data_IF_590410545732
#
_entry.id   IF_590410545732
#
_cell.length_a   1.000
_cell.length_b   1.000
_cell.length_c   1.000
_cell.angle_alpha   90.00
_cell.angle_beta   90.00
_cell.angle_gamma   90.00
#
_symmetry.space_group_name_H-M   'P 1'
#
loop_
_entity.id
_entity.type
_entity.pdbx_description
1 polymer ?
#
# COMPACT_ATOMS: atom_id res chain seq x y z
N UNK A 1 -29.32 -1.95 10.30
CA UNK A 1 -30.13 -1.66 9.11
C UNK A 1 -28.78 -0.52 8.71
N UNK A 2 -28.92 0.60 8.91
CA UNK A 2 -27.93 1.74 8.88
C UNK A 2 -26.59 1.44 8.61
N UNK A 3 -26.35 0.68 9.86
CA UNK A 3 -24.55 0.09 9.50
C UNK A 3 -24.11 -0.32 8.20
N UNK A 4 -25.54 -1.31 8.01
CA UNK A 4 -24.89 -2.04 6.65
C UNK A 4 -25.61 -1.34 5.46
N UNK A 5 -26.02 -0.17 5.45
CA UNK A 5 -26.53 0.71 4.18
C UNK A 5 -25.10 1.77 4.36
N UNK A 6 -24.69 2.13 5.38
CA UNK A 6 -23.20 2.80 5.17
C UNK A 6 -22.17 2.06 4.55
N UNK A 7 -21.84 1.03 4.68
CA UNK A 7 -20.87 0.23 4.23
C UNK A 7 -20.93 -0.38 3.11
N UNK A 8 -22.15 -0.46 2.41
CA UNK A 8 -22.87 -0.83 1.22
C UNK A 8 -22.54 0.12 0.28
N UNK A 9 -22.78 1.57 0.89
CA UNK A 9 -22.33 2.89 -0.40
C UNK A 9 -20.62 2.97 0.13
N UNK A 10 -20.67 2.90 1.00
CA UNK A 10 -19.05 3.55 1.31
C UNK A 10 -18.27 2.25 -0.10
N UNK A 11 -18.26 0.95 0.51
CA UNK A 11 -17.69 0.38 -0.81
C UNK A 11 -18.34 0.48 -1.97
N UNK A 12 -19.62 0.83 -2.80
CA UNK A 12 -19.72 1.71 -3.84
C UNK A 12 -19.16 2.78 -4.16
N UNK A 13 -18.46 3.56 -3.23
CA UNK A 13 -17.55 5.13 -3.31
C UNK A 13 -16.05 4.76 -4.00
N UNK A 14 -15.49 3.71 -3.19
CA UNK A 14 -14.11 3.43 -3.27
C UNK A 14 -14.03 2.88 -4.72
N UNK A 15 -14.65 2.88 -5.86
CA UNK A 15 -13.90 2.19 -7.15
C UNK A 15 -13.65 0.77 -6.48
N UNK A 16 -13.41 0.10 -7.92
CA UNK A 16 -12.78 -1.38 -8.00
C UNK A 16 -11.78 -1.33 -9.21
N UNK A 17 -10.82 -2.23 -8.73
CA UNK A 17 -9.69 -2.58 -10.11
C UNK A 17 -10.11 -4.20 -10.11
N UNK A 18 -10.12 -4.51 -11.11
CA UNK A 18 -10.14 -6.48 -11.28
C UNK A 18 -8.46 -6.77 -11.47
N UNK A 19 -8.30 -7.77 -10.67
CA UNK A 19 -7.15 -8.24 -10.48
C UNK A 19 -7.40 -9.42 -11.88
N UNK A 20 -6.12 -9.18 -13.17
CA UNK A 20 -6.17 -9.66 -14.14
C UNK A 20 -6.48 -11.06 -14.49
N UNK A 21 -7.01 -11.78 -15.15
CA UNK A 21 -7.11 -13.07 -15.20
C UNK A 21 -8.12 -13.93 -14.83
N UNK A 22 -9.36 -12.77 -14.42
CA UNK A 22 -10.63 -13.25 -13.83
C UNK A 22 -10.39 -13.41 -11.84
N UNK A 23 -9.97 -12.89 -11.47
CA UNK A 23 -9.65 -12.90 -10.21
C UNK A 23 -10.79 -11.48 -9.51
N UNK A 24 -11.14 -11.30 -8.34
CA UNK A 24 -12.42 -10.69 -7.63
C UNK A 24 -11.86 -9.18 -8.64
N UNK A 25 -12.74 -8.29 -7.88
CA UNK A 25 -12.76 -6.84 -8.13
C UNK A 25 -12.49 -6.93 -7.15
N UNK A 26 -10.94 -5.77 -6.50
CA UNK A 26 -10.81 -5.21 -5.32
C UNK A 26 -11.12 -3.70 -5.85
N UNK A 27 -11.60 -3.45 -3.72
CA UNK A 27 -11.27 -1.91 -3.76
C UNK A 27 -9.85 -1.10 -4.39
N UNK A 28 -10.08 -0.16 -4.99
CA UNK A 28 -8.58 0.55 -5.46
C UNK A 28 -8.28 0.90 -4.60
N UNK A 29 -8.24 1.15 -2.76
CA UNK A 29 -7.93 1.20 -1.73
C UNK A 29 -7.19 0.20 -1.05
N UNK A 30 -6.51 0.03 -0.25
CA UNK A 30 -6.57 -0.65 0.41
C UNK A 30 -5.47 -0.10 1.71
N UNK A 31 -5.03 -1.09 3.43
CA UNK A 31 -4.50 -1.11 4.29
C UNK A 31 -2.86 -1.22 4.28
N UNK A 32 -1.85 -0.84 3.94
CA UNK A 32 -0.69 -1.66 4.50
C UNK A 32 -0.13 -1.30 6.05
N UNK A 33 -0.19 -2.60 6.76
CA UNK A 33 -0.06 -2.38 7.94
C UNK A 33 1.85 -2.50 8.20
N UNK A 34 2.54 -1.75 7.92
CA UNK A 34 3.84 -1.01 8.08
C UNK A 34 4.04 -0.41 9.46
N UNK A 35 2.89 0.27 9.91
CA UNK A 35 2.97 1.07 11.20
C UNK A 35 3.31 -0.35 12.52
N UNK A 36 2.98 -1.52 12.33
CA UNK A 36 3.07 -2.53 13.26
C UNK A 36 5.03 -3.27 13.09
N UNK A 37 5.55 -1.97 12.15
CA UNK A 37 7.16 -3.14 12.19
C UNK A 37 8.30 -1.83 12.49
N UNK A 38 9.29 -2.34 13.07
CA UNK A 38 10.28 -1.73 13.97
C UNK A 38 11.04 -0.53 13.50
N UNK A 39 10.73 -0.23 11.71
CA UNK A 39 11.08 0.85 11.35
C UNK A 39 11.00 2.06 11.39
N UNK A 40 9.77 2.20 12.10
CA UNK A 40 9.00 3.57 11.88
C UNK A 40 8.42 4.05 13.56
N UNK A 41 9.31 3.33 14.51
CA UNK A 41 9.34 4.05 16.12
C UNK A 41 8.72 2.46 16.89
N UNK A 42 8.29 2.38 18.24
CA UNK A 42 8.17 1.71 19.38
C UNK A 42 6.64 1.15 18.13
N UNK A 43 6.63 0.04 19.03
CA UNK A 43 4.99 -0.97 18.17
C UNK A 43 3.91 -0.49 19.42
N UNK A 44 2.97 0.13 18.43
CA UNK A 44 1.71 0.41 18.38
C UNK A 44 1.07 -0.71 19.65
N UNK A 45 0.23 -0.28 20.14
CA UNK A 45 -0.70 -1.77 20.98
C UNK A 45 -1.71 -2.30 20.53
N UNK A 46 -1.26 -3.38 20.16
CA UNK A 46 -2.25 -4.69 19.67
C UNK A 46 -3.84 -3.84 19.74
N UNK A 47 -4.58 -3.98 20.60
CA UNK A 47 -5.21 -3.55 20.80
C UNK A 47 -6.60 -2.29 20.15
N UNK A 48 -5.36 -0.94 19.80
CA UNK A 48 -5.48 -0.21 18.74
C UNK A 48 -5.27 -0.45 17.62
N UNK A 49 -4.46 -1.63 16.97
CA UNK A 49 -4.49 -1.75 15.87
C UNK A 49 -5.37 -2.72 15.37
N UNK A 50 -6.20 -3.16 16.08
CA UNK A 50 -7.16 -4.69 16.40
C UNK A 50 -8.23 -3.70 15.69
N UNK A 51 -8.86 -2.99 16.18
CA UNK A 51 -9.69 -1.40 16.09
C UNK A 51 -9.58 -0.77 14.90
N UNK A 52 -8.53 -0.46 14.43
CA UNK A 52 -8.11 0.23 13.32
C UNK A 52 -8.58 -1.21 12.32
N UNK A 53 -8.49 -2.44 12.30
CA UNK A 53 -8.54 -3.06 11.28
C UNK A 53 -10.54 -3.40 11.08
N UNK A 54 -10.78 -3.45 12.63
CA UNK A 54 -12.38 -3.11 12.17
C UNK A 54 -12.81 -2.26 11.38
N UNK A 55 -12.29 -1.28 11.60
CA UNK A 55 -12.75 -0.06 10.92
C UNK A 55 -12.58 0.25 9.65
N UNK A 56 -11.55 -0.39 9.63
CA UNK A 56 -10.56 -0.22 7.90
C UNK A 56 -12.32 -1.52 7.26
N UNK A 57 -12.22 -2.22 7.82
CA UNK A 57 -13.24 -3.57 7.59
C UNK A 57 -14.42 -3.23 7.19
N UNK A 58 -15.13 -2.17 8.66
CA UNK A 58 -16.32 -1.63 8.09
C UNK A 58 -16.83 -1.00 7.45
N UNK A 59 -15.61 -0.08 6.57
CA UNK A 59 -15.80 0.83 5.72
C UNK A 59 -15.59 0.55 4.35
N UNK A 60 -15.56 -1.12 4.07
CA UNK A 60 -15.27 -1.73 3.09
C UNK A 60 -13.49 -1.67 2.23
N UNK A 61 -12.70 -1.20 3.45
CA UNK A 61 -11.59 -1.72 3.22
C UNK A 61 -11.07 -2.96 3.08
N UNK A 62 -11.21 -4.14 2.47
CA UNK A 62 -10.79 -5.22 2.35
C UNK A 62 -9.49 -5.95 1.38
N UNK A 63 -9.01 -4.76 1.37
CA UNK A 63 -7.42 -5.34 0.71
C UNK A 63 -6.57 -5.00 1.75
N UNK A 64 -5.92 -6.08 2.14
CA UNK A 64 -4.74 -5.75 3.47
C UNK A 64 -3.37 -6.35 2.66
N UNK A 65 -2.36 -5.52 2.88
CA UNK A 65 -1.15 -5.97 3.30
C UNK A 65 -0.22 -5.73 3.83
N UNK A 66 0.78 -6.92 4.16
CA UNK A 66 1.47 -7.17 4.81
C UNK A 66 2.92 -7.49 4.30
N UNK A 67 4.35 -7.78 5.41
CA UNK A 67 5.18 -8.69 5.01
C UNK A 67 5.90 -9.15 6.17
N UNK A 68 6.79 -10.12 5.72
CA UNK A 68 7.58 -10.56 6.76
C UNK A 68 8.60 -9.90 7.50
N UNK A 69 9.10 -9.32 7.13
CA UNK A 69 9.91 -7.65 7.52
C UNK A 69 9.16 -6.59 8.36
N UNK A 70 7.63 -6.66 8.19
CA UNK A 70 6.48 -5.85 8.98
C UNK A 70 6.67 -6.28 10.82
N UNK A 71 7.35 -6.55 11.33
CA UNK A 71 7.35 -7.07 12.70
C UNK A 71 5.84 -7.90 12.39
N UNK A 72 5.19 -7.65 13.87
CA UNK A 72 4.08 -8.08 14.44
C UNK A 72 2.55 -8.38 13.64
N UNK A 73 2.81 -7.68 12.40
CA UNK A 73 1.59 -7.24 11.50
C UNK A 73 0.72 -8.51 10.59
N UNK A 74 1.81 -10.00 10.36
CA UNK A 74 1.13 -10.81 10.22
C UNK A 74 0.12 -11.75 11.51
N UNK A 75 1.25 -11.74 12.43
CA UNK A 75 0.23 -12.76 13.56
C UNK A 75 -0.70 -11.50 14.11
N UNK A 76 -0.63 -10.25 13.85
CA UNK A 76 -2.11 -9.57 14.37
C UNK A 76 -2.76 -9.66 13.50
N UNK A 77 -2.71 -9.62 11.99
CA UNK A 77 -3.81 -10.09 10.60
C UNK A 77 -4.49 -11.77 11.18
N UNK A 78 -3.55 -12.36 12.00
CA UNK A 78 -3.77 -13.51 12.06
C UNK A 78 -4.74 -13.70 13.54
N UNK A 79 -4.62 -13.20 14.51
CA UNK A 79 -5.43 -12.94 15.70
C UNK A 79 -6.58 -12.02 15.07
N UNK A 80 -6.25 -11.34 13.93
CA UNK A 80 -8.06 -10.76 13.89
C UNK A 80 -8.93 -11.48 13.36
N UNK A 81 -8.75 -12.40 12.21
CA UNK A 81 -8.97 -13.69 11.34
C UNK A 81 -9.65 -14.53 12.24
N UNK A 82 -8.95 -15.04 13.51
CA UNK A 82 -9.48 -16.07 14.25
C UNK A 82 -10.24 -15.50 15.61
N UNK A 83 -10.85 -14.00 15.41
CA UNK A 83 -12.05 -13.08 16.37
C UNK A 83 -12.85 -12.96 15.23
N UNK A 84 -12.68 -13.53 13.93
CA UNK A 84 -13.91 -12.85 13.10
C UNK A 84 -13.80 -14.08 12.01
N UNK A 85 -13.64 -15.27 11.99
CA UNK A 85 -13.78 -16.49 10.75
C UNK A 85 -14.14 -16.37 9.86
N UNK A 86 -16.09 -15.54 9.81
CA UNK A 86 -16.52 -15.03 9.15
C UNK A 86 -15.86 -14.05 7.68
N UNK A 87 -15.48 -12.73 8.02
CA UNK A 87 -14.85 -12.49 7.59
C UNK A 87 -14.12 -12.40 6.35
N UNK A 88 -12.99 -13.32 6.86
CA UNK A 88 -12.06 -14.38 5.96
C UNK A 88 -12.17 -13.47 4.25
N UNK A 89 -13.29 -14.50 4.17
CA UNK A 89 -14.00 -14.61 2.74
C UNK A 89 -14.05 -13.46 1.80
N UNK A 90 -14.04 -12.17 2.35
CA UNK A 90 -14.31 -11.21 1.81
C UNK A 90 -13.23 -10.70 1.57
N UNK A 91 -12.39 -10.94 2.19
CA UNK A 91 -10.87 -10.11 2.29
C UNK A 91 -9.58 -10.85 1.49
N UNK A 92 -9.14 -10.16 0.87
CA UNK A 92 -7.90 -9.95 0.05
C UNK A 92 -7.07 -9.80 0.65
N UNK A 93 -5.57 -10.56 1.16
CA UNK A 93 -4.71 -10.71 1.83
C UNK A 93 -3.44 -10.67 1.04
N UNK A 94 -2.43 -9.77 0.70
CA UNK A 94 -1.27 -9.52 0.01
C UNK A 94 -0.23 -9.91 1.25
N UNK A 95 0.96 -10.66 0.78
CA UNK A 95 2.15 -11.16 1.66
C UNK A 95 3.43 -10.75 0.81
N UNK A 96 4.29 -10.40 1.29
CA UNK A 96 5.36 -9.96 0.54
C UNK A 96 6.61 -10.90 2.08
N UNK A 97 7.87 -11.33 0.81
CA UNK A 97 8.88 -12.17 1.31
C UNK A 97 9.96 -11.87 0.97
N UNK A 98 11.16 -12.46 1.28
CA UNK A 98 12.47 -12.50 0.52
C UNK A 98 13.32 -11.27 0.93
N UNK A 99 13.22 -10.00 1.81
CA UNK A 99 14.08 -9.44 2.36
C UNK A 99 15.11 -10.15 3.29
N UNK A 100 15.97 -11.01 3.13
CA UNK A 100 17.35 -11.58 3.54
C UNK A 100 18.26 -10.59 4.34
N UNK A 101 18.48 -10.81 5.47
CA UNK A 101 20.37 -10.27 5.94
C UNK A 101 21.01 -10.91 4.92
N UNK A 102 22.26 -10.02 4.40
CA UNK A 102 23.68 -10.84 3.78
C UNK A 102 24.40 -9.74 4.08
N UNK A 103 25.66 -10.09 4.64
CA UNK A 103 26.73 -9.57 5.37
C UNK A 103 27.62 -9.41 3.88
N UNK A 104 27.52 -9.64 2.64
CA UNK A 104 27.59 -9.72 1.53
C UNK A 104 27.39 -8.34 0.44
N UNK A 105 26.11 -8.20 0.97
CA UNK A 105 25.14 -6.73 0.62
C UNK A 105 26.28 -5.60 1.12
N UNK A 106 26.52 -4.26 0.52
CA UNK A 106 26.87 -3.12 1.04
C UNK A 106 25.44 -2.67 1.85
N UNK A 107 24.36 -2.72 1.52
CA UNK A 107 22.72 -2.12 2.50
C UNK A 107 22.74 -3.22 3.36
N UNK A 108 23.23 -4.63 3.66
CA UNK A 108 22.90 -5.21 4.71
C UNK A 108 21.69 -5.82 4.54
N UNK A 109 21.49 -6.43 3.34
CA UNK A 109 20.54 -7.22 2.70
C UNK A 109 20.56 -7.45 1.13
N UNK A 110 20.36 -8.70 1.24
CA UNK A 110 20.32 -9.09 -0.65
C UNK A 110 18.52 -9.68 -0.60
N UNK A 111 18.43 -8.84 -1.75
CA UNK A 111 17.23 -9.83 -2.29
C UNK A 111 17.88 -10.06 -3.21
N UNK A 112 17.24 -11.42 -3.50
CA UNK A 112 17.55 -12.67 -4.35
C UNK A 112 16.81 -12.79 -5.89
N UNK A 113 17.29 -11.71 -6.90
CA UNK A 113 16.62 -11.85 -8.07
C UNK A 113 15.99 -12.63 -9.04
N UNK A 114 17.48 -13.82 -8.67
CA UNK A 114 16.73 -15.58 -9.38
C UNK A 114 15.64 -15.89 -9.37
N UNK A 115 15.42 -16.44 -10.35
CA UNK A 115 13.97 -16.76 -10.77
C UNK A 115 12.95 -18.04 -10.02
N UNK A 116 13.32 -18.35 -8.88
CA UNK A 116 12.91 -19.16 -7.94
C UNK A 116 11.30 -19.03 -8.01
N UNK A 117 10.61 -18.68 -9.12
CA UNK A 117 9.10 -18.62 -9.48
C UNK A 117 8.43 -20.11 -9.45
N UNK A 118 9.79 -21.15 -9.22
CA UNK A 118 9.09 -22.41 -9.80
C UNK A 118 8.81 -22.73 -8.00
N UNK A 119 8.80 -22.45 -7.03
CA UNK A 119 8.03 -22.60 -5.63
C UNK A 119 7.11 -21.67 -5.87
N UNK A 120 6.74 -20.11 -5.99
CA UNK A 120 5.58 -20.23 -5.85
C UNK A 120 4.53 -20.52 -6.60
N UNK A 121 4.85 -20.71 -7.79
CA UNK A 121 4.35 -21.22 -8.64
C UNK A 121 3.52 -22.59 -8.79
N UNK A 122 4.67 -23.69 -7.78
CA UNK A 122 3.93 -24.74 -7.09
C UNK A 122 3.55 -24.64 -5.99
N UNK A 123 3.65 -23.42 -5.23
CA UNK A 123 2.45 -22.98 -4.34
C UNK A 123 0.93 -22.43 -4.77
N UNK A 124 0.80 -21.98 -5.64
CA UNK A 124 0.00 -22.06 -6.34
C UNK A 124 -1.01 -22.77 -7.01
N UNK A 125 -0.19 -23.56 -7.66
CA UNK A 125 -0.56 -25.08 -7.97
C UNK A 125 -0.98 -25.97 -6.74
N UNK A 126 -0.37 -26.02 -5.77
CA UNK A 126 -0.91 -26.18 -4.39
C UNK A 126 -2.08 -25.84 -3.41
N UNK A 127 -2.37 -25.30 -4.37
CA UNK A 127 -3.89 -23.86 -3.65
C UNK A 127 -3.66 -23.50 -2.83
N UNK A 128 -2.57 -22.61 -2.14
CA UNK A 128 -1.92 -22.53 -1.26
C UNK A 128 -1.81 -20.86 -1.32
N UNK A 129 -1.74 -20.11 -2.51
CA UNK A 129 -2.05 -19.27 -2.89
C UNK A 129 -3.06 -18.99 -3.96
N UNK A 130 -3.61 -17.49 -4.16
CA UNK A 130 -4.36 -17.69 -5.70
C UNK A 130 -3.78 -16.51 -6.51
N UNK A 131 -2.80 -16.08 -6.21
CA UNK A 131 -1.99 -14.74 -6.91
C UNK A 131 -0.61 -14.86 -6.65
N UNK A 132 0.23 -14.28 -7.47
CA UNK A 132 2.00 -14.31 -7.64
C UNK A 132 1.98 -12.82 -7.95
N UNK A 133 2.18 -11.67 -7.31
CA UNK A 133 3.22 -10.53 -7.15
C UNK A 133 4.32 -10.33 -6.93
N UNK A 134 4.72 -9.45 -8.12
CA UNK A 134 6.44 -8.57 -7.68
C UNK A 134 6.75 -7.17 -7.20
N UNK A 135 7.48 -7.50 -6.49
CA UNK A 135 7.60 -5.95 -5.85
C UNK A 135 9.17 -5.42 -6.70
N UNK A 136 9.18 -3.82 -6.23
CA UNK A 136 10.89 -3.04 -7.37
C UNK A 136 10.95 -3.63 -8.42
N UNK A 137 10.23 -4.70 -9.27
CA UNK A 137 11.07 -5.13 -10.08
C UNK A 137 11.11 -4.63 -11.42
N UNK A 138 12.15 -4.48 -12.42
CA UNK A 138 12.72 -3.88 -13.33
C UNK A 138 11.57 -4.26 -15.13
N UNK A 139 11.54 -3.40 -15.69
CA UNK A 139 10.13 -4.40 -16.77
C UNK A 139 10.75 -5.55 -17.71
N UNK A 140 12.33 -5.64 -17.53
CA UNK A 140 12.74 -6.54 -17.67
C UNK A 140 12.32 -8.15 -16.90
N UNK A 141 12.78 -7.71 -15.53
CA UNK A 141 12.41 -8.87 -14.63
C UNK A 141 11.12 -9.52 -15.04
N UNK A 142 9.92 -8.14 -14.68
CA UNK A 142 8.56 -8.52 -14.87
C UNK A 142 8.12 -9.45 -16.48
N UNK A 143 8.45 -8.74 -17.31
CA UNK A 143 8.44 -9.50 -18.60
C UNK A 143 8.83 -10.96 -18.61
N UNK A 144 9.61 -11.38 -17.78
CA UNK A 144 10.92 -12.62 -17.51
C UNK A 144 9.83 -13.33 -16.80
N UNK A 145 9.64 -12.84 -15.62
CA UNK A 145 8.45 -13.66 -14.57
C UNK A 145 6.94 -13.39 -15.61
N UNK A 146 6.49 -13.12 -16.26
CA UNK A 146 5.50 -12.97 -17.14
C UNK A 146 5.19 -13.94 -17.75
N UNK A 147 6.35 -14.57 -18.89
CA UNK A 147 6.38 -15.60 -19.62
C UNK A 147 6.78 -16.71 -19.21
N UNK A 148 7.07 -16.85 -17.63
CA UNK A 148 6.83 -18.67 -16.28
C UNK A 148 5.55 -18.49 -16.27
N UNK A 149 4.89 -17.16 -15.58
CA UNK A 149 3.34 -17.31 -14.97
C UNK A 149 2.71 -16.00 -14.74
N UNK A 150 1.37 -15.60 -15.41
CA UNK A 150 1.06 -14.62 -15.22
C UNK A 150 1.11 -13.60 -14.42
N UNK A 151 1.76 -12.59 -14.15
CA UNK A 151 1.59 -11.43 -13.30
C UNK A 151 0.84 -11.01 -12.82
N UNK A 152 -0.17 -10.63 -11.91
CA UNK A 152 -1.31 -9.93 -12.40
C UNK A 152 -1.31 -8.34 -11.42
N UNK A 153 0.55 -8.16 -10.68
CA UNK A 153 -0.21 -7.09 -9.99
C UNK A 153 1.52 -7.00 -9.68
N UNK A 154 1.60 -5.48 -9.62
CA UNK A 154 3.18 -4.91 -9.13
C UNK A 154 3.66 -4.10 -8.19
N UNK A 155 3.75 -4.13 -7.09
CA UNK A 155 3.81 -3.16 -6.33
C UNK A 155 5.30 -2.49 -6.15
N UNK A 156 4.88 -0.78 -6.09
CA UNK A 156 5.77 0.01 -6.34
C UNK A 156 5.95 0.95 -4.75
N UNK A 157 6.59 1.19 -4.38
CA UNK A 157 6.60 1.99 -2.83
C UNK A 157 7.08 3.26 -3.35
N UNK A 158 5.87 4.29 -2.64
CA UNK A 158 6.07 5.57 -3.03
C UNK A 158 5.79 6.22 -1.47
N UNK A 159 7.22 6.63 -0.81
CA UNK A 159 6.72 6.85 0.44
C UNK A 159 8.06 8.00 0.76
N UNK A 160 7.38 8.75 1.49
CA UNK A 160 8.59 10.03 1.94
C UNK A 160 8.50 11.49 1.86
N UNK A 161 8.24 12.17 1.95
CA UNK A 161 8.02 13.50 1.81
C UNK A 161 9.11 14.73 1.59
N UNK A 162 9.57 14.42 3.47
CA UNK A 162 10.56 15.44 3.61
C UNK A 162 11.79 14.83 4.54
N UNK A 163 12.93 15.12 4.41
CA UNK A 163 13.34 15.24 5.73
C UNK A 163 12.84 14.81 7.52
N UNK A 164 12.11 15.70 7.32
CA UNK A 164 11.16 15.42 8.46
C UNK A 164 10.89 14.35 9.12
N UNK A 165 10.30 13.81 7.56
CA UNK A 165 9.61 12.36 7.56
C UNK A 165 10.49 11.60 8.46
N UNK A 166 11.45 11.17 8.39
CA UNK A 166 12.46 10.25 8.57
C UNK A 166 14.01 10.92 10.10
N UNK A 167 13.17 11.48 10.53
CA UNK A 167 13.91 12.37 11.48
C UNK A 167 13.55 11.80 13.01
N UNK A 168 13.44 10.79 13.08
CA UNK A 168 12.95 9.82 14.65
C UNK A 168 13.97 8.99 14.89
N UNK A 169 14.16 9.14 16.35
CA UNK A 169 15.16 8.19 16.98
C UNK A 169 14.86 6.84 16.09
N UNK A 170 15.99 6.06 15.39
CA UNK A 170 15.58 4.91 15.38
C UNK A 170 15.06 4.83 13.70
N UNK A 171 15.11 6.19 13.20
CA UNK A 171 14.15 6.32 11.54
C UNK A 171 15.75 5.63 10.86
N UNK A 172 15.55 4.35 10.13
CA UNK A 172 16.81 3.52 9.14
C UNK A 172 16.81 4.46 7.57
N UNK A 173 15.71 4.92 7.55
CA UNK A 173 15.83 5.84 5.76
C UNK A 173 16.29 7.10 5.97
N UNK A 174 16.85 7.60 7.16
CA UNK A 174 17.53 8.74 6.95
C UNK A 174 18.86 8.66 5.94
N UNK A 175 19.34 7.40 5.73
CA UNK A 175 20.47 7.24 4.45
C UNK A 175 20.02 7.38 3.40
N UNK A 176 18.86 6.92 2.66
CA UNK A 176 18.49 7.07 1.93
C UNK A 176 18.68 8.20 0.74
N UNK A 177 19.15 7.48 -0.61
CA UNK A 177 19.77 8.49 -1.28
C UNK A 177 19.19 10.04 -1.69
N UNK A 178 17.76 9.29 -2.33
CA UNK A 178 16.55 10.43 -2.60
C UNK A 178 15.99 11.18 -1.37
N UNK A 179 16.57 10.85 -0.63
CA UNK A 179 16.25 12.10 0.61
C UNK A 179 17.68 13.12 1.23
N UNK A 180 18.71 13.27 0.33
CA UNK A 180 19.47 14.03 0.37
C UNK A 180 18.91 15.41 -0.04
N UNK A 181 19.61 16.68 0.29
CA UNK A 181 18.87 17.76 0.30
C UNK A 181 18.65 18.19 -0.56
N UNK A 182 19.87 18.16 -2.12
CA UNK A 182 19.26 18.66 -3.48
C UNK A 182 18.19 17.75 -4.04
N UNK A 183 17.61 16.50 -3.64
CA UNK A 183 16.30 16.24 -3.99
C UNK A 183 15.02 16.67 -3.40
N UNK A 184 15.15 16.93 -2.24
CA UNK A 184 14.23 17.65 -1.41
C UNK A 184 13.68 18.67 -2.02
N UNK A 185 14.72 19.96 -2.38
CA UNK A 185 13.98 20.94 -3.13
C UNK A 185 13.14 20.66 -4.11
N UNK A 186 13.30 20.04 -4.66
CA UNK A 186 12.66 19.59 -6.32
C UNK A 186 11.13 18.67 -5.78
N UNK A 187 11.56 17.71 -4.59
CA UNK A 187 10.01 17.36 -4.62
C UNK A 187 9.49 18.48 -3.41
N UNK A 188 9.77 19.38 -3.03
CA UNK A 188 9.28 20.07 -2.67
C UNK A 188 8.09 21.06 -3.33
N UNK A 189 8.76 21.46 -4.45
CA UNK A 189 8.30 22.44 -5.41
C UNK A 189 6.36 21.57 -5.67
N UNK A 190 6.67 20.44 -6.28
CA UNK A 190 5.50 19.38 -6.63
C UNK A 190 4.90 18.96 -5.60
N UNK A 191 5.15 19.11 -4.31
CA UNK A 191 4.11 19.11 -3.13
C UNK A 191 3.63 20.69 -2.79
N UNK A 192 3.89 21.33 -3.01
CA UNK A 192 3.47 22.83 -2.36
C UNK A 192 2.07 23.32 -4.21
N UNK A 193 2.67 22.96 -5.28
CA UNK A 193 1.32 22.64 -6.22
C UNK A 193 0.16 21.62 -6.02
N UNK A 194 0.52 20.11 -5.31
CA UNK A 194 -0.36 19.82 -4.75
C UNK A 194 -1.30 19.89 -3.42
N UNK A 195 -0.54 20.55 -2.38
CA UNK A 195 -1.16 21.46 -1.57
C UNK A 195 -1.79 22.43 -2.57
N UNK A 196 -1.69 23.34 -2.94
CA UNK A 196 -2.41 24.55 -3.28
C UNK A 196 -3.52 24.19 -4.51
N UNK A 197 -3.40 22.90 -4.76
CA UNK A 197 -4.57 22.35 -5.44
C UNK A 197 -5.42 21.63 -4.33
N UNK A 198 -5.06 20.97 -3.46
CA UNK A 198 -5.94 20.58 -2.27
C UNK A 198 -6.46 21.37 -1.84
N UNK A 199 -5.97 22.59 -1.42
CA UNK A 199 -7.02 24.07 -1.01
C UNK A 199 -7.88 24.83 -1.30
N UNK A 200 -7.67 24.73 -2.92
CA UNK A 200 -8.84 25.26 -3.90
C UNK A 200 -10.02 24.18 -3.86
N UNK A 201 -9.61 22.37 -3.84
CA UNK A 201 -10.89 21.95 -3.34
C UNK A 201 -11.39 21.86 -2.63
N UNK A 202 -11.40 22.04 -1.58
CA UNK A 202 -11.27 22.18 0.01
C UNK A 202 -11.08 20.40 0.59
N UNK A 203 -9.99 20.09 -0.20
CA UNK A 203 -9.66 18.64 0.39
C UNK A 203 -8.63 18.62 1.51
N UNK A 204 -8.90 18.03 2.24
CA UNK A 204 -8.58 18.07 3.89
C UNK A 204 -6.93 17.42 4.03
N UNK A 205 -6.36 17.13 2.86
CA UNK A 205 -4.81 17.36 3.60
C UNK A 205 -4.16 16.97 1.77
N UNK A 206 -3.26 17.58 1.95
CA UNK A 206 -2.30 17.10 0.32
C UNK A 206 -1.98 15.69 -0.12
N UNK A 207 -1.42 15.10 1.34
CA UNK A 207 -1.77 13.14 1.22
C UNK A 207 -3.04 12.63 0.14
N UNK A 208 -3.79 13.30 0.76
CA UNK A 208 -5.37 13.04 0.22
C UNK A 208 -5.87 13.39 -1.27
N UNK A 209 -5.47 14.55 -1.83
CA UNK A 209 -4.84 15.16 -3.30
C UNK A 209 -3.70 13.86 -4.01
N UNK A 210 -2.75 13.74 -3.32
CA UNK A 210 -1.55 12.59 -3.84
C UNK A 210 -2.06 11.28 -4.05
N UNK A 211 -3.26 10.65 -3.38
CA UNK A 211 -3.48 9.62 -3.64
C UNK A 211 -4.54 9.51 -4.92
N UNK A 212 -5.36 10.50 -5.06
CA UNK A 212 -6.23 10.98 -6.36
C UNK A 212 -5.67 11.40 -7.60
N UNK A 213 -4.60 11.82 -7.62
CA UNK A 213 -3.51 12.31 -8.64
C UNK A 213 -2.97 10.78 -8.78
N UNK A 214 -2.79 10.01 -7.74
CA UNK A 214 -2.34 8.56 -8.28
C UNK A 214 -3.44 7.80 -9.07
N UNK A 215 -4.60 7.92 -8.22
CA UNK A 215 -5.84 7.15 -9.18
C UNK A 215 -6.52 7.73 -10.32
N UNK A 216 -5.95 9.29 -10.65
CA UNK A 216 -6.05 9.74 -12.11
C UNK A 216 -4.74 9.06 -13.13
N UNK A 217 -3.81 8.41 -12.67
CA UNK A 217 -2.79 7.64 -13.71
C UNK A 217 -3.55 6.53 -13.92
N UNK A 218 -4.40 5.72 -14.09
CA UNK A 218 -5.07 4.47 -14.60
C UNK A 218 -5.98 3.72 -13.95
N UNK A 219 -6.87 3.30 -14.43
CA UNK A 219 -8.12 2.41 -13.60
C UNK A 219 -7.54 1.29 -13.29
N UNK A 220 -6.16 0.88 -13.58
CA UNK A 220 -5.37 -0.60 -13.18
C UNK A 220 -4.73 -0.25 -11.79
N UNK A 221 -5.22 1.21 -11.09
CA UNK A 221 -4.02 1.32 -10.44
C UNK A 221 -4.83 1.21 -8.86
N UNK A 222 -4.33 -0.08 -7.97
CA UNK A 222 -4.67 -0.22 -6.43
C UNK A 222 -3.75 0.74 -5.44
N UNK A 223 -3.75 1.54 -4.46
CA UNK A 223 -2.60 2.30 -3.74
C UNK A 223 -3.51 1.33 -1.94
N UNK A 224 -1.91 0.76 -1.42
CA UNK A 224 -2.05 0.50 -0.16
C UNK A 224 -1.49 1.63 1.33
N UNK A 225 -2.13 2.97 1.28
CA UNK A 225 -1.36 4.03 2.30
C UNK A 225 -1.66 3.27 3.65
N UNK A 226 -0.06 3.02 3.91
CA UNK A 226 -0.26 2.72 6.13
C UNK A 226 -0.63 4.02 6.17
N UNK A 227 -1.69 3.53 7.55
CA UNK A 227 -2.16 4.23 8.67
C UNK A 227 -1.87 3.55 10.07
N UNK A 228 -2.09 4.56 11.14
CA UNK A 228 -2.51 4.23 12.41
C UNK A 228 -3.27 4.40 12.93
N UNK A 229 -4.00 5.70 12.79
CA UNK A 229 -5.36 6.42 12.88
C UNK A 229 -6.14 6.33 12.31
N UNK A 230 -7.23 6.08 12.80
CA UNK A 230 -8.91 6.31 12.19
C UNK A 230 -9.07 7.57 11.38
N UNK A 231 -8.36 8.65 12.00
CA UNK A 231 -8.63 9.49 10.58
C UNK A 231 -7.94 9.99 9.86
N UNK A 232 -7.27 9.09 9.58
CA UNK A 232 -6.21 9.51 8.26
C UNK A 232 -6.67 8.11 7.36
N UNK A 233 -6.85 6.57 8.10
CA UNK A 233 -7.88 6.15 7.53
C UNK A 233 -9.16 6.16 6.53
N UNK A 234 -9.76 7.28 6.96
CA UNK A 234 -10.97 8.00 6.41
C UNK A 234 -10.51 9.07 5.25
N UNK A 235 -9.52 9.78 5.70
CA UNK A 235 -8.98 10.98 4.78
C UNK A 235 -8.75 9.90 3.49
N UNK A 236 -8.10 8.76 3.96
CA UNK A 236 -6.99 7.76 3.25
C UNK A 236 -8.31 7.31 2.17
N UNK A 237 -9.46 6.73 2.49
CA UNK A 237 -10.30 6.13 1.81
C UNK A 237 -11.30 7.16 0.64
N UNK A 238 -11.29 8.73 1.47
CA UNK A 238 -12.13 9.73 0.86
C UNK A 238 -11.24 9.84 -0.43
N UNK A 239 -10.02 10.03 -0.81
CA UNK A 239 -9.17 9.97 -1.59
C UNK A 239 -10.08 9.47 -3.48
N UNK A 240 -10.44 8.39 -3.49
CA UNK A 240 -10.81 7.54 -4.05
C UNK A 240 -11.99 8.72 -5.15
N UNK A 241 -12.58 9.50 -4.38
CA UNK A 241 -13.45 10.08 -4.56
C UNK A 241 -13.24 11.74 -5.33
N UNK A 242 -11.55 12.11 -5.06
CA UNK A 242 -11.86 13.47 -5.24
C UNK A 242 -10.75 13.16 -6.97
N UNK A 243 -12.09 14.26 -7.88
CA UNK A 243 -11.82 14.50 -9.29
C UNK A 243 -10.23 15.31 -9.43
N UNK A 244 -9.51 15.06 -9.95
CA UNK A 244 -8.33 15.52 -10.66
C UNK A 244 -8.34 15.67 -12.30
N UNK A 245 -8.39 16.65 -12.39
CA UNK A 245 -8.81 17.15 -13.65
C UNK A 245 -7.52 16.81 -14.51
N UNK A 246 -7.28 17.08 -15.74
CA UNK A 246 -6.51 17.12 -17.20
C UNK A 246 -5.37 17.96 -17.18
N UNK A 247 -5.84 19.50 -16.51
CA UNK A 247 -5.34 20.87 -16.07
C UNK A 247 -4.39 20.54 -14.91
N UNK A 248 -5.10 20.01 -14.03
CA UNK A 248 -4.35 19.83 -12.67
C UNK A 248 -3.29 18.69 -12.47
N UNK A 249 -3.52 17.59 -13.40
CA UNK A 249 -2.92 16.55 -13.56
C UNK A 249 -1.48 17.11 -14.55
N UNK A 250 -1.95 17.72 -15.61
CA UNK A 250 -0.61 18.65 -16.47
C UNK A 250 0.47 19.78 -15.36
N UNK A 251 -0.16 20.11 -13.96
CA UNK A 251 0.33 21.08 -13.40
C UNK A 251 1.46 20.62 -12.34
N UNK A 252 0.87 19.21 -12.14
CA UNK A 252 1.60 18.12 -11.28
C UNK A 252 3.13 17.74 -12.25
N UNK A 253 2.52 17.62 -13.78
CA UNK A 253 3.38 16.59 -14.20
C UNK A 253 5.06 17.25 -14.94
N UNK A 254 5.50 18.64 -14.32
CA UNK A 254 6.58 19.46 -14.98
C UNK A 254 7.53 19.71 -14.16
#
# INVERSE_FOLDING_TARGET
MQKLISAAIAALTIGKVAVPSAGPLLPRIGLRLTGASSGYGMPLDDGKILGLLDEAYNRGDTVWDTADKYGASEEIIRNWFAANPRKRKDMFLATNFEIRPSSESPHGYKMDPTPEYCPMVRLKQEGKINFIGLSECSAESLRRAHAVHPIPCVQVEGDIRSRRDVNRPGDSRWVLPWLHEKSINKNMTVLDRISDIAKRKDVTSTAQLALAWIFAQGDDILTIPGTTKVERLEENLGSVSIHVSADEERSLGN
#
